data_IF_290831377472
#
_entry.id   IF_290831377472
#
_cell.length_a   1.000
_cell.length_b   1.000
_cell.length_c   1.000
_cell.angle_alpha   90.00
_cell.angle_beta   90.00
_cell.angle_gamma   90.00
#
_symmetry.space_group_name_H-M   'P 1'
#
loop_
_entity.id
_entity.type
_entity.pdbx_description
1 polymer ?
#
# COMPACT_ATOMS: atom_id res chain seq x y z
N UNK A 1 -17.33 15.95 17.35
CA UNK A 1 -17.79 14.70 17.72
C UNK A 1 -18.12 14.07 16.25
N UNK A 2 -18.38 14.52 15.36
CA UNK A 2 -18.49 13.91 14.34
C UNK A 2 -16.75 13.08 13.38
N UNK A 3 -16.05 14.17 13.57
CA UNK A 3 -14.95 13.40 13.77
C UNK A 3 -14.14 12.79 14.07
N UNK A 4 -14.19 12.81 15.61
CA UNK A 4 -13.94 12.04 16.34
C UNK A 4 -14.85 10.49 16.68
N UNK A 5 -16.16 10.07 15.81
CA UNK A 5 -16.56 9.23 15.92
C UNK A 5 -16.21 8.48 15.02
N UNK A 6 -15.41 9.16 13.42
CA UNK A 6 -15.70 8.41 12.14
C UNK A 6 -13.94 8.19 11.94
N UNK A 7 -13.25 8.45 13.56
CA UNK A 7 -11.79 7.73 13.72
C UNK A 7 -11.97 6.59 14.18
N UNK A 8 -12.50 6.75 15.08
CA UNK A 8 -13.27 5.55 16.29
C UNK A 8 -13.96 4.25 15.46
N UNK A 9 -14.74 4.71 14.54
CA UNK A 9 -15.52 3.98 13.64
C UNK A 9 -13.82 2.91 12.46
N UNK A 10 -12.99 3.97 12.04
CA UNK A 10 -12.11 3.80 11.17
C UNK A 10 -11.33 2.63 11.39
N UNK A 11 -11.05 2.84 13.21
CA UNK A 11 -10.35 2.43 13.74
C UNK A 11 -10.76 0.92 14.36
N UNK A 12 -12.31 0.66 14.30
CA UNK A 12 -12.68 -0.34 15.21
C UNK A 12 -12.60 -1.30 13.70
N UNK A 13 -13.80 -0.69 12.66
CA UNK A 13 -13.27 -1.87 11.29
C UNK A 13 -11.67 -1.96 10.58
N UNK A 14 -10.90 -1.54 10.99
CA UNK A 14 -10.12 -1.52 10.49
C UNK A 14 -9.20 -2.69 11.45
N UNK A 15 -9.53 -3.06 12.67
CA UNK A 15 -8.79 -3.77 13.82
C UNK A 15 -9.65 -4.98 13.21
N UNK A 16 -10.95 -5.13 13.05
CA UNK A 16 -11.91 -6.23 12.48
C UNK A 16 -11.04 -6.60 11.15
N UNK A 17 -10.91 -5.89 10.06
CA UNK A 17 -10.34 -6.57 9.17
C UNK A 17 -8.95 -7.05 8.91
N UNK A 18 -8.16 -6.59 10.12
CA UNK A 18 -6.92 -6.95 10.26
C UNK A 18 -6.65 -8.34 11.06
N UNK A 19 -7.90 -8.42 11.89
CA UNK A 19 -7.73 -9.86 12.43
C UNK A 19 -8.25 -11.16 11.61
N UNK A 20 -9.54 -10.78 10.59
CA UNK A 20 -10.27 -11.65 9.57
C UNK A 20 -8.98 -11.76 8.42
N UNK A 21 -8.68 -10.57 8.00
CA UNK A 21 -7.23 -11.04 6.92
C UNK A 21 -6.36 -11.88 7.78
N UNK A 22 -5.81 -11.82 8.93
CA UNK A 22 -4.84 -12.55 9.11
C UNK A 22 -5.41 -13.95 8.90
N UNK A 23 -6.63 -14.35 9.86
CA UNK A 23 -6.99 -15.21 10.45
C UNK A 23 -7.59 -16.42 8.56
N UNK A 24 -7.69 -15.65 7.67
CA UNK A 24 -8.22 -15.94 6.67
C UNK A 24 -6.38 -16.32 5.54
N UNK A 25 -5.37 -15.32 6.07
CA UNK A 25 -4.22 -15.73 5.09
C UNK A 25 -3.81 -16.42 6.07
N UNK A 26 -3.42 -16.82 7.39
CA UNK A 26 -3.39 -17.63 8.31
C UNK A 26 -3.78 -19.39 7.70
N UNK A 27 -4.98 -19.57 7.61
CA UNK A 27 -5.39 -20.46 7.27
C UNK A 27 -5.21 -20.82 5.75
N UNK A 28 -4.96 -20.12 5.05
CA UNK A 28 -4.63 -20.30 3.25
C UNK A 28 -3.02 -20.50 3.57
N UNK A 29 -2.27 -20.29 4.37
CA UNK A 29 -0.61 -20.83 4.46
C UNK A 29 -0.83 -22.17 5.07
N UNK A 30 -1.78 -22.24 6.17
CA UNK A 30 -1.63 -23.63 6.78
C UNK A 30 -1.92 -25.12 6.59
N UNK A 31 -2.97 -24.50 5.51
CA UNK A 31 -3.66 -25.57 4.51
C UNK A 31 -2.59 -25.95 3.44
N UNK A 32 -1.62 -24.95 2.64
CA UNK A 32 -0.82 -25.13 1.54
C UNK A 32 0.59 -25.75 2.28
N UNK A 33 0.97 -25.65 3.58
CA UNK A 33 1.95 -26.28 4.66
C UNK A 33 1.65 -27.59 4.95
N UNK A 34 0.30 -27.43 5.12
CA UNK A 34 0.31 -29.08 5.58
C UNK A 34 0.09 -29.92 4.56
N UNK A 35 -0.19 -29.71 2.91
CA UNK A 35 -0.64 -30.34 1.73
C UNK A 35 1.02 -30.57 1.44
N UNK A 36 1.91 -30.06 1.58
CA UNK A 36 3.19 -30.02 1.23
C UNK A 36 4.32 -31.02 2.34
N UNK A 37 3.21 -30.82 3.63
CA UNK A 37 4.33 -32.07 4.49
C UNK A 37 3.51 -33.01 4.71
N UNK A 38 2.27 -33.74 4.01
CA UNK A 38 1.67 -34.63 4.13
C UNK A 38 2.91 -36.01 3.81
N UNK A 39 2.87 -37.04 4.67
CA UNK A 39 3.66 -38.31 4.92
C UNK A 39 2.82 -39.35 3.40
N UNK A 40 3.15 -39.38 2.44
CA UNK A 40 2.31 -39.65 1.01
C UNK A 40 3.30 -41.59 0.92
N UNK A 41 4.74 -41.85 1.86
CA UNK A 41 5.04 -43.07 1.61
C UNK A 41 4.36 -44.34 2.30
N UNK A 42 3.56 -44.69 2.83
CA UNK A 42 3.26 -45.62 3.20
C UNK A 42 1.58 -44.86 3.51
N UNK A 43 0.81 -44.45 2.98
CA UNK A 43 -0.65 -43.82 3.40
C UNK A 43 -1.40 -45.08 3.73
N UNK A 44 -2.49 -45.09 4.89
CA UNK A 44 -3.58 -46.19 4.53
C UNK A 44 -4.28 -45.90 3.69
N UNK A 45 -5.01 -47.45 3.35
CA UNK A 45 -6.11 -46.99 2.55
C UNK A 45 -7.21 -45.96 2.37
N UNK A 46 -7.27 -45.44 1.41
CA UNK A 46 -8.14 -44.39 1.27
C UNK A 46 -7.94 -42.91 1.49
N UNK A 47 -6.54 -43.00 2.33
CA UNK A 47 -5.63 -41.86 2.69
C UNK A 47 -4.86 -40.93 1.25
N UNK A 48 -4.69 -40.00 0.97
CA UNK A 48 -3.76 -39.28 0.58
C UNK A 48 -2.55 -38.61 0.99
N UNK A 49 -2.35 -39.40 2.16
CA UNK A 49 -1.55 -39.21 3.46
C UNK A 49 -1.99 -38.26 4.42
N UNK A 50 -1.01 -38.51 5.47
CA UNK A 50 -1.26 -38.20 6.79
C UNK A 50 0.35 -37.42 7.46
N UNK A 51 -0.08 -36.73 8.76
CA UNK A 51 0.99 -35.78 9.33
C UNK A 51 0.61 -35.88 10.98
N UNK A 52 1.81 -36.25 11.55
CA UNK A 52 1.83 -36.39 12.78
C UNK A 52 2.19 -34.07 13.18
N UNK A 53 1.72 -33.66 13.95
CA UNK A 53 2.28 -32.34 14.51
C UNK A 53 2.12 -32.36 16.14
N UNK A 54 2.92 -31.10 16.38
CA UNK A 54 2.62 -30.63 17.86
C UNK A 54 2.55 -29.80 18.20
N UNK A 55 1.31 -28.96 18.87
CA UNK A 55 1.26 -27.40 19.28
C UNK A 55 0.68 -27.55 20.19
N UNK A 56 1.07 -26.42 21.10
CA UNK A 56 0.41 -26.30 22.86
C UNK A 56 0.40 -27.47 23.34
N UNK A 57 1.47 -28.50 23.88
CA UNK A 57 1.37 -29.33 24.54
C UNK A 57 1.00 -30.75 23.84
N UNK A 58 -0.13 -30.55 22.91
CA UNK A 58 -1.41 -31.61 22.71
C UNK A 58 0.18 -32.29 21.27
N UNK A 59 -0.56 -33.07 20.80
CA UNK A 59 -0.16 -33.81 19.67
C UNK A 59 -1.21 -34.58 18.21
N UNK A 60 -1.22 -34.12 17.48
CA UNK A 60 -2.14 -34.07 16.37
C UNK A 60 -1.89 -35.10 15.41
N UNK A 61 -3.04 -35.82 14.98
CA UNK A 61 -2.57 -36.55 13.84
C UNK A 61 -3.71 -35.96 12.85
N UNK A 62 -3.21 -35.92 11.43
CA UNK A 62 -3.81 -35.31 10.35
C UNK A 62 -3.80 -35.81 9.46
N UNK A 63 -5.06 -36.50 8.88
CA UNK A 63 -5.42 -37.11 7.77
C UNK A 63 -6.27 -36.85 6.66
N UNK A 64 -5.15 -36.96 5.19
CA UNK A 64 -6.13 -36.46 4.23
C UNK A 64 -6.54 -37.57 3.36
N UNK A 65 -7.97 -37.51 3.16
CA UNK A 65 -8.47 -38.42 2.48
C UNK A 65 -8.30 -38.05 0.79
N UNK A 66 -8.70 -39.65 -0.11
CA UNK A 66 -8.39 -38.76 -1.50
C UNK A 66 -9.51 -38.45 -1.74
N UNK A 67 -10.92 -39.41 -1.70
CA UNK A 67 -12.35 -38.44 -1.78
C UNK A 67 -12.78 -38.19 -0.83
N UNK A 68 -13.00 -38.89 0.40
CA UNK A 68 -13.95 -38.99 1.51
C UNK A 68 -13.42 -39.77 2.16
N UNK A 69 -13.74 -39.60 3.99
CA UNK A 69 -13.85 -40.64 4.85
C UNK A 69 -14.83 -41.76 4.38
N UNK A 70 -14.67 -43.24 5.11
CA UNK A 70 -16.10 -44.34 4.74
C UNK A 70 -17.04 -43.84 5.50
N UNK A 71 -17.30 -42.66 6.61
CA UNK A 71 -18.51 -41.95 7.03
C UNK A 71 -18.08 -40.40 7.59
N UNK A 72 -19.17 -39.54 6.16
CA UNK A 72 -18.73 -38.50 6.76
C UNK A 72 -18.92 -37.91 7.95
N UNK A 73 -18.23 -37.28 8.35
CA UNK A 73 -18.45 -36.42 10.18
C UNK A 73 -19.51 -35.83 10.45
N UNK A 74 -20.66 -35.79 11.49
CA UNK A 74 -21.83 -34.94 11.66
C UNK A 74 -21.71 -33.21 11.71
N UNK A 75 -20.57 -32.95 12.15
CA UNK A 75 -20.15 -31.53 12.49
C UNK A 75 -18.49 -31.47 11.54
N UNK A 76 -18.87 -31.05 10.32
CA UNK A 76 -17.76 -30.50 9.25
C UNK A 76 -17.83 -28.95 9.35
N UNK A 77 -16.62 -28.22 9.57
CA UNK A 77 -16.10 -26.82 9.56
C UNK A 77 -15.92 -26.99 8.20
N UNK A 78 -16.32 -25.53 7.82
CA UNK A 78 -16.34 -24.71 6.48
C UNK A 78 -15.37 -23.55 7.01
N UNK A 79 -13.90 -23.61 6.41
CA UNK A 79 -13.55 -22.15 6.22
C UNK A 79 -13.60 -21.35 5.17
N UNK A 80 -15.01 -20.57 5.08
CA UNK A 80 -15.32 -19.24 4.75
C UNK A 80 -16.28 -17.93 5.52
N UNK A 81 -15.56 -18.25 6.55
CA UNK A 81 -16.21 -16.77 7.23
C UNK A 81 -15.50 -15.41 7.35
N UNK A 82 -13.73 -16.47 7.43
CA UNK A 82 -12.49 -15.74 7.28
C UNK A 82 -12.34 -14.96 6.12
N UNK A 83 -13.22 -15.32 4.96
CA UNK A 83 -12.90 -14.47 3.93
C UNK A 83 -14.08 -14.15 3.59
N UNK A 84 -15.21 -14.56 3.97
CA UNK A 84 -16.28 -13.09 4.07
C UNK A 84 -16.17 -11.74 5.06
N UNK A 85 -15.97 -12.29 5.77
CA UNK A 85 -15.45 -10.93 6.84
C UNK A 85 -14.16 -10.38 6.72
N UNK A 86 -13.53 -10.53 6.06
CA UNK A 86 -12.08 -10.03 5.44
C UNK A 86 -13.02 -8.75 4.45
N UNK A 87 -13.59 -9.57 3.61
CA UNK A 87 -13.61 -8.82 2.45
C UNK A 87 -15.26 -7.86 2.57
N UNK A 88 -16.13 -8.64 3.79
CA UNK A 88 -17.36 -7.41 4.35
C UNK A 88 -16.81 -6.02 5.15
N UNK A 89 -15.67 -6.41 5.98
CA UNK A 89 -14.70 -5.48 6.32
C UNK A 89 -13.51 -4.61 5.81
N UNK A 90 -13.06 -4.88 4.67
CA UNK A 90 -12.89 -4.09 3.41
C UNK A 90 -12.98 -3.43 3.00
N UNK A 91 -15.15 -3.73 2.22
CA UNK A 91 -15.53 -2.72 2.00
C UNK A 91 -16.34 -1.67 2.92
N UNK A 92 -16.50 -1.93 3.85
CA UNK A 92 -16.85 -1.15 5.12
C UNK A 92 -15.80 0.32 5.31
N UNK A 93 -14.26 -0.11 5.28
CA UNK A 93 -13.12 0.41 5.34
C UNK A 93 -12.89 1.07 3.85
N UNK A 94 -12.92 0.83 2.94
CA UNK A 94 -13.23 1.72 1.54
C UNK A 94 -14.63 2.91 1.85
N UNK A 95 -15.62 2.33 2.23
CA UNK A 95 -16.86 3.70 2.39
C UNK A 95 -16.32 4.38 3.17
N UNK A 96 -15.96 4.27 4.71
CA UNK A 96 -15.33 5.28 5.24
C UNK A 96 -14.41 6.07 5.23
N UNK A 97 -13.35 5.31 4.72
CA UNK A 97 -11.87 6.25 4.25
C UNK A 97 -12.00 6.90 3.09
N UNK A 98 -12.50 6.37 2.02
CA UNK A 98 -12.12 7.19 0.66
C UNK A 98 -13.66 7.26 0.13
N UNK A 99 -15.21 6.85 0.82
CA UNK A 99 -16.21 7.16 -0.12
C UNK A 99 -17.05 7.89 0.63
N UNK A 100 -16.70 8.44 2.23
CA UNK A 100 -17.36 9.60 2.95
C UNK A 100 -16.85 10.85 2.26
N UNK A 101 -15.43 11.00 1.60
CA UNK A 101 -15.21 12.46 1.19
C UNK A 101 -14.24 11.80 0.06
N UNK A 102 -14.93 11.75 -0.92
CA UNK A 102 -13.75 11.14 -1.85
C UNK A 102 -13.65 12.31 -2.77
N UNK A 103 -13.33 13.43 -2.58
CA UNK A 103 -12.94 14.90 -3.01
C UNK A 103 -11.68 14.80 -2.02
N UNK A 104 -11.52 14.39 -1.14
CA UNK A 104 -10.62 14.64 -0.69
C UNK A 104 -9.21 13.13 -0.53
N UNK A 105 -9.95 12.22 0.06
CA UNK A 105 -9.21 11.36 -0.12
C UNK A 105 -8.94 10.31 -1.46
N UNK A 106 -10.20 10.14 -2.52
CA UNK A 106 -10.42 8.99 -3.81
C UNK A 106 -9.64 9.47 -4.79
N UNK A 107 -10.00 11.20 -5.04
CA UNK A 107 -9.97 11.61 -6.30
C UNK A 107 -8.51 12.17 -6.27
N UNK A 108 -7.66 11.91 -7.50
CA UNK A 108 -6.35 12.72 -7.61
C UNK A 108 -6.45 14.18 -7.39
N UNK A 109 -5.68 15.09 -6.85
CA UNK A 109 -5.76 16.57 -7.27
C UNK A 109 -5.30 17.17 -8.17
N UNK A 110 -6.05 17.68 -8.89
CA UNK A 110 -5.64 18.44 -10.03
C UNK A 110 -6.90 17.63 -11.37
N UNK A 111 -7.44 16.57 -10.91
CA UNK A 111 -8.61 15.57 -11.88
C UNK A 111 -9.93 16.44 -11.80
N UNK A 112 -10.36 16.96 -12.96
CA UNK A 112 -11.97 17.08 -12.99
C UNK A 112 -13.07 15.66 -13.07
N UNK A 113 -13.32 15.08 -11.72
CA UNK A 113 -14.28 14.08 -11.66
C UNK A 113 -15.10 14.55 -10.36
N UNK A 114 -16.40 13.79 -10.95
CA UNK A 114 -17.40 14.04 -10.16
C UNK A 114 -17.28 13.07 -9.17
N UNK A 115 -17.83 13.19 -7.59
CA UNK A 115 -17.31 12.31 -6.33
C UNK A 115 -17.72 11.53 -7.01
N UNK A 116 -19.48 11.20 -6.90
CA UNK A 116 -20.20 9.74 -7.70
C UNK A 116 -19.65 9.05 -8.70
N UNK A 117 -18.95 9.95 -9.50
CA UNK A 117 -18.37 9.23 -10.54
C UNK A 117 -17.22 8.12 -10.22
N UNK A 118 -15.93 9.11 -9.57
CA UNK A 118 -15.52 8.68 -8.67
C UNK A 118 -16.06 6.87 -7.77
N UNK A 119 -16.85 7.00 -7.02
CA UNK A 119 -17.31 6.25 -6.39
C UNK A 119 -17.74 5.05 -7.63
N UNK A 120 -18.21 5.22 -8.53
CA UNK A 120 -19.32 4.43 -9.32
C UNK A 120 -17.93 3.55 -9.84
N UNK A 121 -16.98 4.17 -10.55
CA UNK A 121 -15.72 3.36 -11.49
C UNK A 121 -14.94 2.63 -10.03
N UNK A 122 -14.78 3.03 -8.84
CA UNK A 122 -14.13 2.07 -7.57
C UNK A 122 -14.87 1.37 -7.49
N UNK A 123 -16.62 1.19 -7.10
CA UNK A 123 -16.87 0.25 -7.04
C UNK A 123 -17.44 -0.70 -8.08
N UNK A 124 -17.53 -0.02 -9.53
CA UNK A 124 -17.80 -1.04 -10.39
C UNK A 124 -16.49 -2.21 -11.13
N UNK A 125 -14.99 -1.42 -10.98
CA UNK A 125 -14.29 -2.08 -11.34
C UNK A 125 -13.95 -3.01 -10.31
N UNK A 126 -14.07 -3.57 -9.26
CA UNK A 126 -14.50 -4.78 -8.25
C UNK A 126 -15.31 -5.75 -8.94
N UNK A 127 -16.57 -5.14 -9.14
CA UNK A 127 -17.33 -6.21 -10.17
C UNK A 127 -16.94 -6.65 -11.38
N UNK A 128 -16.24 -6.28 -12.07
CA UNK A 128 -15.86 -5.84 -13.35
C UNK A 128 -14.53 -6.45 -13.12
N UNK A 129 -13.63 -6.47 -12.79
CA UNK A 129 -12.38 -7.53 -12.29
C UNK A 129 -12.90 -8.78 -11.93
N UNK A 130 -13.80 -9.05 -10.81
CA UNK A 130 -14.31 -10.29 -10.80
C UNK A 130 -14.55 -10.81 -11.88
N UNK A 131 -15.95 -10.66 -12.86
CA UNK A 131 -16.62 -10.96 -13.95
C UNK A 131 -15.45 -11.51 -15.20
N UNK A 132 -14.27 -10.42 -15.12
CA UNK A 132 -13.16 -10.41 -16.21
C UNK A 132 -12.16 -12.04 -15.94
N UNK A 133 -11.74 -11.85 -14.64
CA UNK A 133 -11.19 -12.94 -14.27
C UNK A 133 -12.04 -14.38 -14.25
N UNK A 134 -13.64 -13.85 -13.78
CA UNK A 134 -14.41 -15.59 -13.61
C UNK A 134 -14.13 -16.75 -15.51
N UNK A 135 -14.40 -14.97 -15.98
CA UNK A 135 -14.86 -16.13 -17.50
C UNK A 135 -13.09 -16.29 -18.03
N UNK A 136 -12.47 -15.93 -17.79
CA UNK A 136 -11.19 -16.11 -18.16
C UNK A 136 -10.52 -17.31 -17.50
N UNK A 137 -10.76 -17.58 -16.30
CA UNK A 137 -10.47 -18.97 -16.07
C UNK A 137 -11.90 -19.76 -16.46
N UNK A 138 -12.87 -19.76 -16.51
CA UNK A 138 -13.64 -20.61 -17.40
C UNK A 138 -13.59 -20.72 -19.01
N UNK A 139 -12.33 -19.97 -19.45
CA UNK A 139 -12.02 -20.17 -20.81
C UNK A 139 -10.79 -21.54 -21.14
N UNK A 140 -10.66 -21.30 -22.70
CA UNK A 140 -9.15 -22.35 -22.41
C UNK A 140 -7.98 -21.73 -22.31
N UNK A 141 -7.68 -20.43 -21.54
CA UNK A 141 -6.84 -20.22 -20.93
C UNK A 141 -6.70 -21.06 -19.80
N UNK A 142 -7.32 -21.91 -18.96
CA UNK A 142 -7.08 -22.67 -18.09
C UNK A 142 -6.28 -23.97 -18.09
N UNK A 143 -5.82 -24.29 -19.21
CA UNK A 143 -5.08 -25.55 -19.47
C UNK A 143 -3.61 -24.75 -19.73
N UNK A 144 -3.73 -23.23 -19.54
CA UNK A 144 -1.90 -22.86 -20.35
C UNK A 144 -1.90 -21.60 -18.92
N UNK A 145 -1.81 -22.10 -17.20
CA UNK A 145 -1.35 -21.35 -16.01
C UNK A 145 -0.62 -20.08 -16.39
N UNK A 146 0.37 -20.79 -17.38
CA UNK A 146 1.52 -19.35 -16.99
C UNK A 146 1.23 -18.17 -17.58
N UNK A 147 0.20 -18.47 -19.00
CA UNK A 147 -0.55 -17.46 -19.96
C UNK A 147 -1.89 -17.16 -18.78
N UNK A 148 -2.76 -18.01 -18.10
CA UNK A 148 -3.40 -17.11 -17.48
C UNK A 148 -2.95 -16.27 -16.73
N UNK A 149 -1.60 -16.26 -15.75
CA UNK A 149 -1.27 -15.95 -14.67
C UNK A 149 -0.66 -13.93 -15.72
N UNK A 150 -0.12 -14.49 -16.65
CA UNK A 150 0.51 -13.13 -17.28
C UNK A 150 -0.52 -12.05 -17.67
N UNK A 151 -1.89 -12.68 -18.18
CA UNK A 151 -2.84 -11.77 -18.79
C UNK A 151 -3.75 -10.98 -17.71
N UNK A 152 -3.26 -12.15 -16.27
CA UNK A 152 -4.40 -11.20 -15.34
C UNK A 152 -3.16 -10.41 -14.58
N UNK A 153 -2.09 -11.01 -14.74
CA UNK A 153 -1.40 -9.75 -14.37
C UNK A 153 -0.95 -8.05 -14.95
N UNK A 154 -1.35 -8.43 -16.55
CA UNK A 154 -1.11 -6.93 -17.11
C UNK A 154 -2.45 -6.52 -16.99
N UNK A 155 -3.82 -6.88 -17.13
CA UNK A 155 -5.13 -6.76 -16.57
C UNK A 155 -5.23 -6.13 -15.27
N UNK A 156 -4.65 -5.96 -14.36
CA UNK A 156 -4.21 -5.62 -12.39
C UNK A 156 -3.21 -4.69 -12.89
N UNK A 157 -1.86 -4.67 -13.54
CA UNK A 157 -1.30 -3.51 -14.08
C UNK A 157 -1.92 -2.46 -14.92
N UNK A 158 -2.74 -2.87 -15.90
CA UNK A 158 -3.37 -1.88 -16.40
C UNK A 158 -4.62 -1.09 -15.60
N UNK A 159 -4.98 -1.55 -14.35
CA UNK A 159 -6.64 -1.31 -13.39
C UNK A 159 -5.41 -0.03 -12.91
N UNK A 160 -4.29 -0.40 -12.85
CA UNK A 160 -3.00 -0.32 -11.80
C UNK A 160 -2.70 1.36 -11.98
N UNK A 161 -2.28 1.49 -13.52
CA UNK A 161 -2.09 2.41 -14.44
C UNK A 161 -3.32 3.31 -14.48
N UNK A 162 -4.79 3.05 -15.13
CA UNK A 162 -5.82 3.64 -15.14
C UNK A 162 -5.90 4.39 -13.86
N UNK A 163 -5.93 3.83 -12.48
CA UNK A 163 -6.21 4.29 -11.18
C UNK A 163 -5.08 5.28 -10.74
N UNK A 164 -3.63 5.31 -11.37
CA UNK A 164 -3.32 6.21 -11.17
C UNK A 164 -3.51 7.55 -11.81
N UNK A 165 -3.79 7.41 -12.69
CA UNK A 165 -4.44 8.66 -13.98
C UNK A 165 -5.82 9.62 -13.06
N UNK A 166 -6.54 8.98 -12.37
CA UNK A 166 -8.02 9.44 -11.70
C UNK A 166 -7.87 9.85 -10.05
N UNK A 167 -7.23 8.56 -9.44
CA UNK A 167 -7.43 8.13 -7.53
C UNK A 167 -5.85 9.12 -7.60
N UNK A 168 -5.79 9.39 -6.32
CA UNK A 168 -4.64 9.64 -5.52
C UNK A 168 -3.85 8.57 -5.26
N UNK A 169 -2.66 8.20 -5.32
CA UNK A 169 -1.83 7.20 -5.46
C UNK A 169 -1.68 6.29 -4.24
N UNK A 170 -2.96 7.07 -2.87
CA UNK A 170 -3.13 5.82 -2.19
C UNK A 170 -4.25 4.67 -2.26
N UNK A 171 -5.20 5.55 -2.95
CA UNK A 171 -6.51 5.57 -3.27
C UNK A 171 -6.21 4.27 -4.34
N UNK A 172 -6.01 4.27 -4.86
CA UNK A 172 -4.91 3.68 -6.47
C UNK A 172 -4.53 2.73 -6.18
N UNK A 173 -3.97 2.36 -5.45
CA UNK A 173 -3.22 1.34 -4.43
C UNK A 173 -4.35 0.62 -3.99
N UNK A 174 -5.11 0.62 -3.04
CA UNK A 174 -5.98 0.43 -2.26
C UNK A 174 -7.37 -0.36 -3.36
N UNK A 175 -7.83 0.34 -4.41
CA UNK A 175 -8.56 -0.01 -5.49
C UNK A 175 -8.27 -1.16 -5.99
N UNK A 176 -6.77 -1.58 -6.25
CA UNK A 176 -5.77 -2.67 -6.84
C UNK A 176 -6.27 -3.66 -5.88
N UNK A 177 -6.08 -3.76 -4.70
CA UNK A 177 -6.30 -4.30 -4.06
C UNK A 177 -7.81 -4.82 -3.81
N UNK A 178 -8.59 -4.04 -3.73
CA UNK A 178 -9.77 -4.29 -3.60
C UNK A 178 -10.28 -5.25 -4.77
N UNK A 179 -10.21 -4.82 -5.93
CA UNK A 179 -10.29 -5.51 -7.26
C UNK A 179 -9.83 -7.42 -6.49
N UNK A 180 -8.24 -7.80 -6.30
CA UNK A 180 -7.83 -8.50 -5.55
C UNK A 180 -8.32 -9.35 -4.59
N UNK A 181 -9.02 -8.69 -3.90
CA UNK A 181 -9.47 -8.89 -2.39
C UNK A 181 -10.88 -9.45 -2.90
N UNK A 182 -11.51 -9.08 -3.99
CA UNK A 182 -12.81 -9.42 -4.46
C UNK A 182 -13.05 -10.53 -5.67
N UNK A 183 -11.83 -10.44 -6.16
CA UNK A 183 -11.51 -11.80 -6.88
C UNK A 183 -11.68 -12.77 -5.77
N UNK A 184 -10.44 -12.60 -4.66
CA UNK A 184 -10.38 -14.30 -4.09
C UNK A 184 -11.66 -14.46 -3.43
N UNK A 185 -12.37 -13.33 -2.74
CA UNK A 185 -13.79 -13.88 -2.13
C UNK A 185 -14.28 -14.56 -2.78
N UNK A 186 -14.78 -13.66 -4.32
CA UNK A 186 -15.80 -14.45 -5.15
C UNK A 186 -14.97 -15.75 -5.75
N UNK A 187 -14.13 -16.20 -5.41
CA UNK A 187 -13.38 -17.47 -5.75
C UNK A 187 -14.13 -18.48 -4.46
N UNK A 188 -14.13 -17.63 -3.57
CA UNK A 188 -14.44 -18.91 -1.96
C UNK A 188 -15.91 -18.93 -2.56
N UNK A 189 -16.56 -17.65 -2.24
CA UNK A 189 -18.43 -17.75 -2.59
C UNK A 189 -19.06 -18.17 -3.78
N UNK A 190 -18.22 -18.22 -4.94
CA UNK A 190 -18.66 -18.44 -6.01
C UNK A 190 -18.39 -19.79 -6.85
N UNK A 191 -17.33 -20.60 -6.18
CA UNK A 191 -16.38 -21.59 -7.04
C UNK A 191 -16.22 -22.60 -5.84
N UNK A 192 -15.24 -22.40 -4.92
CA UNK A 192 -15.07 -22.95 -4.20
C UNK A 192 -15.51 -24.26 -2.52
N UNK A 193 -16.50 -22.92 -2.72
CA UNK A 193 -17.62 -23.50 -1.39
C UNK A 193 -18.94 -24.73 -2.48
N UNK A 194 -19.23 -23.79 -3.60
CA UNK A 194 -19.99 -24.61 -4.19
C UNK A 194 -20.21 -26.27 -4.35
N UNK A 195 -18.48 -26.29 -5.06
CA UNK A 195 -17.52 -27.54 -5.51
C UNK A 195 -17.48 -28.16 -4.03
N UNK A 196 -17.05 -27.88 -2.97
CA UNK A 196 -17.22 -28.68 -1.83
C UNK A 196 -18.63 -28.80 -1.38
N UNK A 197 -19.29 -28.24 -1.55
CA UNK A 197 -21.22 -28.21 -1.20
C UNK A 197 -21.31 -29.75 -1.81
N UNK A 198 -21.08 -29.59 -3.18
CA UNK A 198 -21.41 -30.63 -4.37
C UNK A 198 -20.82 -31.98 -3.68
N UNK A 199 -19.80 -32.04 -3.60
CA UNK A 199 -18.58 -33.40 -3.15
C UNK A 199 -19.44 -33.95 -1.69
N UNK A 200 -19.58 -33.22 -1.01
CA UNK A 200 -19.95 -33.44 0.04
C UNK A 200 -21.53 -34.08 -0.08
N UNK A 201 -22.30 -33.50 -0.76
CA UNK A 201 -23.67 -34.26 -1.21
C UNK A 201 -23.60 -35.39 -1.70
N UNK A 202 -22.84 -35.40 -2.94
CA UNK A 202 -22.43 -36.50 -3.56
C UNK A 202 -22.13 -37.93 -2.75
N UNK A 203 -21.43 -37.31 -1.74
CA UNK A 203 -20.78 -38.85 -0.75
C UNK A 203 -21.40 -39.38 -0.21
N UNK A 204 -22.77 -38.08 0.25
CA UNK A 204 -23.97 -38.64 1.84
C UNK A 204 -25.21 -39.05 1.03
N UNK A 205 -24.90 -38.56 -0.62
CA UNK A 205 -26.09 -39.20 -1.20
C UNK A 205 -25.60 -40.76 -2.31
N UNK A 206 -24.17 -40.97 -1.60
CA UNK A 206 -23.56 -42.61 -1.63
C UNK A 206 -23.70 -42.68 -3.82
N UNK A 207 -23.41 -41.41 -4.65
CA UNK A 207 -23.43 -41.20 -5.94
C UNK A 207 -22.50 -40.62 -6.43
N UNK A 208 -21.40 -40.98 -7.55
CA UNK A 208 -20.27 -40.32 -7.99
C UNK A 208 -19.87 -39.27 -8.44
N UNK A 209 -19.28 -38.62 -7.16
CA UNK A 209 -18.51 -36.75 -7.75
C UNK A 209 -18.38 -36.33 -8.83
N UNK A 210 -18.76 -35.18 -9.20
CA UNK A 210 -17.98 -34.79 -10.30
C UNK A 210 -16.63 -34.81 -10.24
N UNK A 211 -15.36 -35.11 -10.74
CA UNK A 211 -14.20 -34.70 -10.31
C UNK A 211 -13.76 -33.27 -11.45
N UNK A 212 -14.74 -32.80 -11.93
CA UNK A 212 -14.26 -31.16 -12.39
C UNK A 212 -14.82 -30.31 -11.32
N UNK A 213 -15.59 -30.45 -10.53
CA UNK A 213 -15.57 -29.27 -9.86
C UNK A 213 -14.89 -29.12 -8.46
N UNK A 214 -13.91 -29.68 -7.57
CA UNK A 214 -12.65 -30.04 -7.33
C UNK A 214 -11.67 -29.74 -7.71
N UNK A 215 -11.47 -29.85 -8.93
CA UNK A 215 -10.25 -29.03 -10.19
C UNK A 215 -10.17 -27.76 -10.15
N UNK A 216 -11.66 -27.10 -10.53
CA UNK A 216 -12.16 -25.98 -10.33
C UNK A 216 -11.56 -25.53 -9.32
N UNK A 217 -12.18 -25.26 -8.38
CA UNK A 217 -11.90 -25.29 -7.15
C UNK A 217 -10.55 -25.31 -6.64
N UNK A 218 -9.64 -26.28 -6.48
CA UNK A 218 -8.25 -26.10 -6.22
C UNK A 218 -7.54 -24.75 -7.58
N UNK A 219 -8.17 -24.75 -8.72
CA UNK A 219 -7.35 -24.15 -9.55
C UNK A 219 -7.54 -22.20 -8.92
N UNK A 220 -8.67 -22.28 -8.32
CA UNK A 220 -9.26 -20.55 -7.84
C UNK A 220 -8.41 -20.64 -6.53
N UNK A 221 -8.59 -21.94 -5.23
CA UNK A 221 -7.09 -22.09 -4.50
C UNK A 221 -5.97 -21.51 -4.74
N UNK A 222 -5.31 -21.87 -6.06
CA UNK A 222 -3.76 -21.84 -5.90
C UNK A 222 -3.91 -19.98 -6.58
N UNK A 223 -5.22 -19.59 -7.37
CA UNK A 223 -4.56 -18.49 -7.17
C UNK A 223 -4.94 -17.53 -6.57
N UNK A 224 -5.70 -17.74 -5.40
CA UNK A 224 -5.84 -16.84 -3.95
C UNK A 224 -4.95 -16.74 -3.15
N UNK A 225 -3.96 -17.91 -3.10
CA UNK A 225 -2.50 -18.45 -2.67
C UNK A 225 -1.56 -17.43 -2.80
N UNK A 226 -1.70 -17.33 -4.67
CA UNK A 226 -0.62 -16.38 -5.33
C UNK A 226 -1.04 -14.83 -5.07
N UNK A 227 -1.98 -14.22 -5.00
CA UNK A 227 -2.57 -13.12 -4.49
C UNK A 227 -2.41 -12.25 -3.16
N UNK A 228 -1.85 -13.50 -1.97
CA UNK A 228 -1.91 -13.69 -0.64
C UNK A 228 -1.20 -12.35 -0.83
N UNK A 229 0.91 -12.56 -0.84
CA UNK A 229 1.57 -11.50 -0.93
C UNK A 229 1.37 -10.14 -1.67
N UNK A 230 0.88 -9.71 -2.63
CA UNK A 230 0.54 -8.93 -3.01
C UNK A 230 -0.35 -7.98 -2.56
N UNK A 231 -1.38 -8.38 -2.15
CA UNK A 231 -2.52 -8.26 -1.82
C UNK A 231 -2.16 -7.54 0.19
N UNK A 232 -1.51 -8.19 0.64
CA UNK A 232 -1.18 -7.57 1.80
C UNK A 232 -0.05 -6.46 1.67
N UNK A 233 0.95 -6.66 0.59
CA UNK A 233 1.65 -5.41 0.25
C UNK A 233 0.60 -4.19 0.21
N UNK A 234 -0.17 -4.18 -0.64
CA UNK A 234 -1.25 -3.30 -0.75
C UNK A 234 -1.78 -3.31 0.34
N UNK A 235 -2.00 -3.64 1.38
CA UNK A 235 -2.90 -2.87 2.98
C UNK A 235 -1.52 -2.08 3.63
N UNK A 236 -0.30 -2.96 3.30
CA UNK A 236 0.55 -1.84 4.31
C UNK A 236 1.19 -0.82 3.37
N UNK A 237 0.92 -1.19 2.13
CA UNK A 237 1.58 0.20 1.40
C UNK A 237 1.37 1.46 1.94
N UNK A 238 0.23 1.83 2.71
CA UNK A 238 -0.63 3.47 3.11
C UNK A 238 0.67 3.80 4.37
N UNK A 239 1.50 2.97 4.97
CA UNK A 239 2.43 3.62 5.59
C UNK A 239 3.83 4.21 5.27
N UNK A 240 3.82 3.48 3.26
CA UNK A 240 4.97 3.69 2.02
C UNK A 240 4.93 4.90 1.65
N UNK A 241 4.64 6.27 1.79
CA UNK A 241 4.27 6.89 0.68
C UNK A 241 5.61 7.26 -0.17
N UNK A 242 6.36 6.67 -0.42
CA UNK A 242 7.64 6.68 -1.24
C UNK A 242 7.30 6.15 -2.68
N UNK A 243 5.88 4.75 -2.64
CA UNK A 243 5.52 3.62 -2.92
C UNK A 243 4.39 4.19 -3.93
N UNK A 244 3.45 4.16 -3.93
CA UNK A 244 2.44 5.07 -3.93
C UNK A 244 2.14 6.92 -4.12
N UNK A 245 3.15 7.27 -3.68
CA UNK A 245 3.44 8.81 -4.46
C UNK A 245 4.17 9.32 -5.43
N UNK A 246 5.08 8.07 -5.81
CA UNK A 246 5.39 8.17 -7.32
C UNK A 246 4.23 8.52 -8.39
N UNK A 247 5.16 9.47 -9.76
CA UNK A 247 4.78 9.31 -10.66
C UNK A 247 4.61 7.33 -11.75
N UNK A 248 5.34 7.13 -10.99
CA UNK A 248 5.85 5.71 -11.65
C UNK A 248 4.86 4.67 -10.48
N UNK A 249 3.95 4.90 -9.99
CA UNK A 249 3.64 3.67 -8.72
C UNK A 249 3.24 2.76 -9.15
N UNK A 250 2.18 2.57 -10.49
CA UNK A 250 1.75 1.44 -11.13
C UNK A 250 3.21 0.68 -10.83
N UNK A 251 4.23 1.17 -11.62
CA UNK A 251 5.19 -0.04 -12.11
C UNK A 251 5.84 -0.34 -10.63
N UNK A 252 6.08 0.44 -9.74
CA UNK A 252 6.54 -0.26 -8.53
C UNK A 252 5.74 -1.04 -7.89
N UNK A 253 4.33 -1.18 -7.97
CA UNK A 253 3.63 -1.55 -7.82
C UNK A 253 3.55 -3.38 -8.62
N UNK A 254 3.70 -3.44 -9.99
CA UNK A 254 4.02 -4.39 -11.06
C UNK A 254 5.48 -4.84 -10.24
N UNK A 255 6.43 -4.56 -9.88
CA UNK A 255 7.75 -4.81 -9.64
C UNK A 255 7.49 -5.94 -8.14
N UNK A 256 7.11 -5.36 -7.36
CA UNK A 256 6.38 -5.76 -5.64
C UNK A 256 5.73 -6.78 -5.96
N UNK A 257 4.92 -6.77 -6.79
CA UNK A 257 3.67 -7.66 -7.11
C UNK A 257 4.72 -9.03 -7.77
N UNK A 258 5.64 -8.91 -8.66
CA UNK A 258 6.42 -9.71 -9.30
C UNK A 258 7.34 -10.56 -8.14
N UNK A 259 7.93 -9.84 -7.03
CA UNK A 259 8.85 -10.10 -6.32
C UNK A 259 7.99 -10.97 -5.32
N UNK A 260 6.78 -10.63 -4.75
CA UNK A 260 6.03 -11.45 -4.33
C UNK A 260 5.16 -12.61 -4.47
N UNK A 261 5.04 -12.93 -5.79
CA UNK A 261 5.09 -14.07 -6.54
C UNK A 261 5.91 -15.19 -6.93
N UNK A 262 7.36 -14.14 -6.91
CA UNK A 262 8.22 -15.46 -6.89
C UNK A 262 8.57 -15.70 -5.54
N UNK A 263 8.58 -15.27 -4.24
CA UNK A 263 8.30 -15.61 -3.02
C UNK A 263 7.56 -16.57 -2.86
N UNK A 264 6.25 -16.13 -3.42
CA UNK A 264 5.56 -17.27 -2.90
C UNK A 264 5.56 -18.43 -3.67
N UNK A 265 5.90 -18.58 -5.07
CA UNK A 265 6.56 -19.97 -5.96
C UNK A 265 7.14 -20.62 -4.95
N UNK A 266 8.60 -20.13 -5.00
CA UNK A 266 8.99 -20.64 -3.56
C UNK A 266 8.42 -21.56 -2.77
N UNK A 267 7.68 -21.01 -1.80
CA UNK A 267 7.20 -21.75 -0.75
C UNK A 267 5.95 -23.01 -1.33
N UNK A 268 5.07 -23.04 -2.62
CA UNK A 268 4.67 -23.48 -2.59
C UNK A 268 5.04 -24.80 -3.57
N UNK A 269 6.45 -24.76 -4.26
CA UNK A 269 7.07 -25.90 -5.11
C UNK A 269 7.90 -26.74 -4.13
N UNK A 270 8.87 -25.38 -3.31
CA UNK A 270 10.08 -26.20 -2.36
C UNK A 270 10.00 -27.84 -2.37
N UNK A 271 8.59 -28.33 -1.45
CA UNK A 271 8.81 -29.55 -1.47
C UNK A 271 8.60 -30.58 -2.50
N UNK A 272 8.73 -29.91 -3.98
CA UNK A 272 8.58 -30.78 -4.95
C UNK A 272 9.88 -30.61 -5.77
N UNK A 273 10.30 -29.42 -5.37
CA UNK A 273 11.02 -29.36 -6.48
C UNK A 273 12.45 -28.41 -6.16
N UNK A 274 13.68 -28.69 -5.68
CA UNK A 274 14.50 -27.84 -4.98
C UNK A 274 15.13 -26.25 -6.66
N UNK A 275 14.28 -26.47 -7.67
CA UNK A 275 14.49 -25.79 -8.65
C UNK A 275 14.01 -24.45 -9.23
N UNK A 276 13.28 -24.13 -8.06
CA UNK A 276 12.90 -22.72 -7.29
C UNK A 276 13.29 -22.14 -6.55
N UNK A 277 14.75 -22.49 -5.64
CA UNK A 277 15.28 -22.14 -4.87
C UNK A 277 16.08 -21.07 -4.96
N UNK A 278 16.63 -20.37 -6.21
CA UNK A 278 17.22 -19.30 -6.58
C UNK A 278 15.92 -18.14 -6.74
N UNK A 279 14.86 -18.27 -6.51
CA UNK A 279 13.69 -17.06 -6.23
C UNK A 279 13.84 -16.40 -5.49
N UNK A 280 13.76 -16.82 -4.21
CA UNK A 280 14.20 -16.11 -2.97
C UNK A 280 15.38 -14.65 -3.12
N UNK A 281 16.45 -15.42 -3.43
CA UNK A 281 17.59 -14.44 -3.51
C UNK A 281 16.87 -13.73 -4.61
N UNK A 282 16.98 -13.86 -5.51
CA UNK A 282 16.09 -13.14 -6.51
C UNK A 282 15.27 -11.72 -6.41
N UNK A 283 14.10 -12.49 -5.52
CA UNK A 283 13.09 -11.66 -5.25
C UNK A 283 13.92 -10.33 -4.08
N UNK A 284 14.68 -11.02 -2.82
CA UNK A 284 15.48 -9.91 -2.07
C UNK A 284 16.43 -8.84 -3.19
N UNK A 285 17.36 -9.63 -4.09
CA UNK A 285 17.71 -8.57 -4.82
C UNK A 285 17.42 -7.47 -5.53
N UNK A 286 15.79 -8.09 -5.77
CA UNK A 286 14.75 -7.33 -6.63
C UNK A 286 14.32 -6.17 -5.99
N UNK A 287 13.80 -6.53 -4.77
CA UNK A 287 13.56 -5.36 -3.70
C UNK A 287 15.08 -4.57 -3.35
N UNK A 288 16.02 -4.12 -3.11
CA UNK A 288 17.02 -4.01 -3.10
C UNK A 288 17.56 -3.35 -4.23
N UNK A 289 17.11 -3.53 -5.34
CA UNK A 289 17.40 -2.72 -6.61
C UNK A 289 15.81 -1.85 -7.04
N UNK A 290 14.68 -2.58 -6.64
CA UNK A 290 14.18 -1.67 -6.44
C UNK A 290 13.80 -0.20 -5.68
N UNK A 291 14.13 -0.18 -4.42
CA UNK A 291 14.36 0.16 -3.34
C UNK A 291 15.61 1.50 -3.96
N UNK A 292 16.31 1.01 -4.63
CA UNK A 292 17.90 1.92 -5.08
C UNK A 292 17.05 2.56 -6.29
N UNK A 293 16.69 2.33 -7.20
CA UNK A 293 15.94 3.13 -8.63
C UNK A 293 14.98 4.11 -8.07
N UNK A 294 13.88 3.98 -7.16
CA UNK A 294 12.92 4.71 -6.64
C UNK A 294 13.60 5.54 -5.36
N UNK A 295 15.00 5.44 -5.02
CA UNK A 295 15.68 6.70 -3.99
C UNK A 295 15.44 7.96 -5.30
N UNK A 296 14.63 8.98 -4.19
CA UNK A 296 14.82 10.08 -4.72
C UNK A 296 16.22 11.03 -4.92
N UNK A 297 16.21 11.26 -6.04
CA UNK A 297 17.64 11.67 -6.68
C UNK A 297 17.88 12.85 -5.90
N UNK A 298 19.36 12.54 -5.15
CA UNK A 298 20.12 13.99 -4.55
C UNK A 298 20.19 14.78 -5.43
N UNK A 299 19.34 15.64 -5.48
CA UNK A 299 19.86 16.90 -6.49
C UNK A 299 20.94 17.44 -5.29
N UNK A 300 22.36 18.05 -6.29
CA UNK A 300 23.46 18.49 -5.73
C UNK A 300 22.82 19.51 -6.09
N UNK A 301 23.20 20.72 -4.80
CA UNK A 301 23.18 22.27 -4.94
C UNK A 301 23.35 22.38 -5.89
N UNK A 302 22.76 22.93 -6.57
CA UNK A 302 22.60 23.60 -7.67
C UNK A 302 23.78 24.94 -7.87
N UNK A 303 25.31 24.61 -7.50
CA UNK A 303 25.94 25.97 -7.56
C UNK A 303 25.43 27.05 -8.19
N UNK A 304 25.02 28.08 -7.44
CA UNK A 304 24.48 28.99 -8.51
C UNK A 304 25.48 29.58 -9.73
N UNK A 305 25.62 29.89 -10.77
CA UNK A 305 26.00 30.45 -11.44
C UNK A 305 27.52 31.09 -10.50
N UNK A 306 28.38 30.67 -10.67
CA UNK A 306 29.59 32.10 -10.06
C UNK A 306 29.61 33.34 -10.57
N UNK A 307 29.13 33.77 -11.94
CA UNK A 307 29.01 35.00 -12.52
C UNK A 307 27.88 35.59 -12.08
N UNK A 308 27.01 34.95 -11.46
CA UNK A 308 25.78 36.10 -10.65
C UNK A 308 26.21 36.36 -9.22
N UNK A 309 27.71 35.85 -8.52
CA UNK A 309 27.62 35.90 -7.41
C UNK A 309 28.47 37.39 -7.19
N UNK A 310 29.59 37.35 -8.46
CA UNK A 310 30.56 38.27 -8.77
C UNK A 310 30.00 39.34 -9.26
N UNK A 311 29.07 39.56 -10.19
CA UNK A 311 28.34 40.72 -10.50
C UNK A 311 27.90 41.30 -9.20
N UNK A 312 27.07 40.52 -7.78
CA UNK A 312 26.07 41.37 -7.42
C UNK A 312 27.08 41.49 -5.97
N UNK A 313 28.49 41.22 -5.86
CA UNK A 313 29.78 41.29 -4.95
C UNK A 313 29.99 42.98 -6.27
N UNK A 314 30.23 42.92 -7.15
CA UNK A 314 31.25 43.81 -7.47
C UNK A 314 29.92 45.27 -7.49
N UNK A 315 28.68 45.09 -7.51
CA UNK A 315 27.66 46.09 -7.49
C UNK A 315 27.36 46.78 -6.22
N UNK A 316 27.54 45.94 -4.64
CA UNK A 316 27.65 45.97 -3.45
C UNK A 316 28.94 47.03 -2.78
N UNK A 317 29.96 46.87 -3.93
CA UNK A 317 31.05 46.98 -3.52
C UNK A 317 31.13 48.69 -4.29
N UNK A 318 30.29 49.30 -5.67
CA UNK A 318 30.42 50.11 -6.32
C UNK A 318 29.55 50.86 -5.85
N UNK A 319 28.33 50.34 -4.54
CA UNK A 319 27.72 51.42 -3.65
C UNK A 319 27.89 51.82 -2.34
N UNK A 320 29.05 51.09 -2.10
CA UNK A 320 29.81 51.47 -0.55
C UNK A 320 30.57 52.54 -0.78
N UNK A 321 31.74 52.07 -2.55
CA UNK A 321 32.12 53.30 -2.79
C UNK A 321 31.61 55.08 -2.69
N UNK A 322 30.57 54.84 -3.52
CA UNK A 322 29.37 55.98 -3.53
C UNK A 322 28.85 56.79 -2.30
N UNK A 323 29.29 55.56 -1.09
CA UNK A 323 28.22 56.68 0.37
C UNK A 323 29.68 56.86 1.47
N UNK A 324 30.59 56.47 0.77
CA UNK A 324 32.11 56.90 1.82
C UNK A 324 32.57 58.59 1.70
N UNK A 325 31.92 59.34 0.85
CA UNK A 325 32.32 59.97 0.95
C UNK A 325 31.59 61.90 1.34
N UNK A 326 30.91 61.07 2.22
CA UNK A 326 29.65 62.45 2.85
C UNK A 326 29.39 61.57 4.64
N UNK A 327 30.66 61.84 5.10
CA UNK A 327 30.03 62.02 6.74
C UNK A 327 31.32 61.29 7.59
N UNK A 328 31.83 62.24 8.58
CA UNK A 328 32.78 62.08 9.74
C UNK A 328 32.31 61.62 10.91
N UNK A 329 33.37 60.40 11.19
CA UNK A 329 33.68 59.93 12.56
C UNK A 329 32.60 59.37 13.61
N UNK A 330 31.98 58.04 13.66
CA UNK A 330 31.84 57.49 15.21
C UNK A 330 31.76 56.23 14.83
N UNK A 331 32.85 55.34 15.79
CA UNK A 331 32.76 54.65 16.49
C UNK A 331 32.29 53.01 16.18
N UNK A 332 33.59 51.93 16.45
CA UNK A 332 33.82 50.91 16.16
C UNK A 332 32.48 49.93 17.54
N UNK A 333 31.59 49.71 16.37
CA UNK A 333 30.79 48.80 16.78
C UNK A 333 30.14 47.45 15.82
N UNK A 334 30.72 47.71 14.62
CA UNK A 334 29.79 47.65 13.82
C UNK A 334 30.54 46.00 12.96
N UNK A 335 31.38 45.27 13.66
CA UNK A 335 32.31 44.67 12.46
C UNK A 335 31.69 43.19 12.62
N UNK A 336 31.11 42.97 14.17
CA UNK A 336 30.53 41.18 13.75
C UNK A 336 29.40 40.84 13.83
N UNK A 337 28.29 41.67 13.05
CA UNK A 337 27.15 41.01 12.67
C UNK A 337 26.62 41.01 11.57
N UNK A 338 27.58 40.90 10.63
CA UNK A 338 27.48 40.80 9.26
C UNK A 338 27.62 39.15 8.70
N UNK A 339 27.82 38.83 9.17
CA UNK A 339 27.91 36.87 8.96
C UNK A 339 26.67 35.97 8.90
N UNK A 340 25.43 36.46 9.96
CA UNK A 340 24.83 35.95 10.44
C UNK A 340 22.84 35.83 9.97
N UNK A 341 23.06 36.24 8.56
CA UNK A 341 21.69 36.84 8.04
C UNK A 341 21.08 36.56 6.90
N UNK A 342 21.59 35.34 6.67
CA UNK A 342 21.40 34.50 5.36
C UNK A 342 20.24 33.32 5.59
N UNK A 343 20.34 33.28 6.71
CA UNK A 343 19.34 32.10 7.05
C UNK A 343 18.24 31.98 7.91
N UNK A 344 17.95 33.24 8.41
CA UNK A 344 16.57 33.53 9.42
C UNK A 344 15.13 34.05 8.79
N UNK A 345 15.81 34.48 7.22
CA UNK A 345 14.71 35.27 6.60
C UNK A 345 14.20 33.89 6.01
N UNK A 346 14.77 33.20 5.68
CA UNK A 346 14.07 32.15 4.84
C UNK A 346 13.32 30.94 5.21
N UNK A 347 13.59 30.58 7.12
CA UNK A 347 12.98 29.91 7.82
C UNK A 347 11.67 30.90 8.21
N UNK A 348 11.72 32.26 8.30
CA UNK A 348 10.41 32.85 9.02
C UNK A 348 9.15 32.82 7.82
N UNK A 349 9.65 32.50 6.53
CA UNK A 349 8.73 32.23 5.50
C UNK A 349 8.31 30.82 5.46
N UNK A 350 9.11 30.23 5.49
CA UNK A 350 9.16 28.64 5.49
C UNK A 350 8.11 28.34 7.09
N UNK A 351 8.35 29.00 8.15
CA UNK A 351 7.67 28.65 9.18
C UNK A 351 5.87 29.47 8.93
N UNK A 352 5.67 30.20 8.07
CA UNK A 352 4.46 31.14 7.80
C UNK A 352 3.95 30.25 6.99
N UNK A 353 4.52 29.80 5.99
CA UNK A 353 3.93 28.10 5.20
C UNK A 353 3.25 27.10 5.92
N UNK A 354 4.09 26.81 7.03
CA UNK A 354 3.96 25.61 7.44
C UNK A 354 2.76 25.81 8.59
N UNK A 355 2.27 27.29 9.09
CA UNK A 355 2.05 27.70 9.93
C UNK A 355 0.20 27.61 9.05
N UNK A 356 0.13 28.39 7.54
CA UNK A 356 -0.93 28.37 7.18
C UNK A 356 -1.51 27.12 6.34
N UNK A 357 -0.19 26.17 5.57
CA UNK A 357 -1.03 25.15 5.13
C UNK A 357 -0.92 23.84 6.29
N UNK A 358 -0.02 23.70 6.95
CA UNK A 358 -0.10 22.42 7.64
C UNK A 358 -0.73 22.12 9.08
N UNK A 359 -0.41 23.44 10.19
CA UNK A 359 -0.81 23.30 11.50
C UNK A 359 -2.60 23.19 11.24
N UNK A 360 -3.43 23.66 10.51
CA UNK A 360 -4.69 23.73 10.47
C UNK A 360 -4.91 22.17 10.66
N UNK A 361 -4.55 21.00 10.65
CA UNK A 361 -5.02 19.77 10.90
C UNK A 361 -3.34 19.55 12.03
N UNK A 362 -2.10 19.56 11.71
CA UNK A 362 -0.80 19.52 12.49
C UNK A 362 -0.47 20.34 13.42
N UNK A 363 -1.75 21.05 14.21
CA UNK A 363 -1.34 20.97 15.60
C UNK A 363 -1.97 20.50 16.86
N UNK A 364 -1.63 20.64 17.54
CA UNK A 364 -2.58 20.46 19.19
C UNK A 364 -3.19 20.76 19.45
N UNK A 365 -3.98 21.86 18.71
CA UNK A 365 -5.29 21.96 18.80
C UNK A 365 -5.95 22.47 17.38
N UNK A 366 -6.00 21.28 16.52
CA UNK A 366 -6.13 21.35 14.72
C UNK A 366 -7.55 22.25 14.63
N UNK A 367 -7.69 23.43 14.10
CA UNK A 367 -8.93 23.98 13.52
C UNK A 367 -9.57 23.33 12.25
N UNK A 368 -9.09 22.34 12.01
CA UNK A 368 -9.81 22.11 10.31
C UNK A 368 -11.07 20.94 11.17
N UNK A 369 -12.06 21.52 10.87
CA UNK A 369 -13.43 20.55 11.25
C UNK A 369 -13.32 18.69 11.09
N UNK A 370 -11.95 18.11 10.32
CA UNK A 370 -11.62 17.04 9.60
C UNK A 370 -11.36 16.64 10.91
N UNK A 371 -10.41 16.63 11.91
CA UNK A 371 -9.26 16.28 12.51
C UNK A 371 -9.84 16.64 14.23
N UNK A 372 -9.89 16.27 14.79
CA UNK A 372 -9.93 16.55 16.81
C UNK A 372 -8.62 16.58 17.45
N UNK A 373 -7.88 15.35 16.66
CA UNK A 373 -6.30 15.73 17.31
C UNK A 373 -5.33 15.75 16.09
N UNK A 374 -3.69 16.23 16.18
CA UNK A 374 -3.01 15.87 15.67
C UNK A 374 -2.86 14.58 14.75
N UNK A 375 -3.06 14.35 13.13
CA UNK A 375 -2.88 13.24 12.75
C UNK A 375 -1.73 12.81 13.15
N UNK A 376 -2.17 11.19 13.19
CA UNK A 376 -0.44 10.16 13.65
C UNK A 376 0.55 10.89 14.84
N UNK A 377 -0.48 11.92 15.49
CA UNK A 377 0.22 12.50 16.55
C UNK A 377 1.23 13.62 15.80
N UNK A 378 1.10 13.35 15.00
CA UNK A 378 2.23 14.34 14.15
C UNK A 378 1.96 16.22 14.43
N UNK A 379 2.70 16.52 15.01
CA UNK A 379 2.75 17.95 14.99
C UNK A 379 3.78 19.22 14.51
N UNK A 380 3.28 20.09 14.27
CA UNK A 380 3.99 21.64 13.63
C UNK A 380 3.83 22.79 14.36
N UNK A 381 3.76 22.84 15.41
CA UNK A 381 3.50 24.12 16.18
C UNK A 381 4.94 25.21 16.20
N UNK A 382 5.85 24.41 16.51
CA UNK A 382 6.96 24.83 17.04
C UNK A 382 8.16 24.74 16.02
N UNK A 383 9.11 25.82 15.93
CA UNK A 383 10.52 25.28 15.15
C UNK A 383 11.12 24.12 15.64
N UNK A 384 11.63 23.44 16.84
CA UNK A 384 11.55 23.04 16.86
C UNK A 384 10.94 21.34 16.35
N UNK A 385 9.79 20.98 16.45
CA UNK A 385 8.96 20.26 16.02
C UNK A 385 8.94 20.10 13.95
N UNK A 386 9.18 21.24 13.54
CA UNK A 386 8.76 21.35 12.11
C UNK A 386 10.90 20.84 11.82
N UNK A 387 11.46 21.39 12.04
CA UNK A 387 12.89 20.46 12.41
C UNK A 387 13.27 18.99 12.50
N UNK A 388 12.57 18.86 13.39
CA UNK A 388 12.35 17.18 14.16
C UNK A 388 11.64 16.04 13.10
N UNK A 389 10.71 17.07 12.08
CA UNK A 389 9.69 16.40 11.48
C UNK A 389 10.31 16.57 9.62
N UNK A 390 11.20 17.21 9.89
CA UNK A 390 12.11 18.05 8.34
C UNK A 390 11.76 16.82 7.38
N UNK A 391 12.55 15.57 7.82
CA UNK A 391 12.85 14.57 6.41
C UNK A 391 11.24 14.02 5.91
N UNK A 392 9.80 13.88 7.29
CA UNK A 392 8.45 13.87 7.06
C UNK A 392 7.97 14.28 6.43
N UNK A 393 8.39 15.78 6.46
CA UNK A 393 7.60 17.08 5.90
C UNK A 393 7.84 16.85 3.98
N UNK A 394 9.28 16.76 3.68
CA UNK A 394 10.13 16.41 2.29
C UNK A 394 9.77 15.24 2.16
N UNK A 395 9.47 14.23 2.36
CA UNK A 395 8.83 12.77 1.95
C UNK A 395 7.35 13.70 1.49
N UNK A 396 6.11 13.83 2.06
CA UNK A 396 5.12 14.28 1.92
C UNK A 396 4.52 15.44 1.00
N UNK A 397 5.55 16.33 1.57
CA UNK A 397 5.21 17.50 0.95
C UNK A 397 5.48 18.25 -0.44
N UNK A 398 7.17 17.76 -0.05
CA UNK A 398 7.73 17.92 -1.43
C UNK A 398 7.86 16.58 -2.57
N UNK A 399 8.57 15.49 -2.33
CA UNK A 399 8.92 14.60 -2.82
C UNK A 399 7.35 14.09 -3.51
N UNK A 400 6.31 13.52 -3.01
CA UNK A 400 5.22 12.84 -3.18
C UNK A 400 4.04 13.60 -3.21
N UNK A 401 4.03 15.32 -2.96
CA UNK A 401 2.90 15.81 -3.04
C UNK A 401 1.55 15.65 -2.90
N UNK A 402 1.57 14.98 -1.18
CA UNK A 402 0.38 14.04 -0.92
C UNK A 402 -0.30 14.76 0.04
N UNK A 403 0.43 15.71 0.91
CA UNK A 403 0.23 16.61 1.94
C UNK A 403 0.22 18.26 0.90
N UNK A 404 -0.31 19.02 1.18
CA UNK A 404 -1.06 18.78 2.31
C UNK A 404 -2.68 17.67 1.67
N UNK A 405 -3.17 17.14 2.13
CA UNK A 405 -4.29 16.15 1.95
C UNK A 405 -5.28 16.62 0.71
N UNK A 406 -5.46 15.98 -0.18
CA UNK A 406 -5.91 16.86 -1.35
C UNK A 406 -5.70 17.87 -1.70
N UNK A 407 -4.84 18.32 -0.93
CA UNK A 407 -4.48 20.12 -1.38
C UNK A 407 -5.51 21.25 -0.75
N UNK A 408 -5.96 20.93 0.24
CA UNK A 408 -7.23 21.43 0.64
C UNK A 408 -7.02 22.91 1.25
N UNK A 409 -5.69 23.15 1.21
CA UNK A 409 -5.39 24.67 1.80
C UNK A 409 -4.35 25.53 0.60
N UNK A 410 -4.56 24.83 -0.32
CA UNK A 410 -3.93 25.84 -1.70
C UNK A 410 -2.71 25.77 -1.83
N UNK A 411 -1.85 24.95 -0.55
CA UNK A 411 -0.24 24.96 -1.17
C UNK A 411 0.37 25.38 -2.70
N UNK A 412 0.85 25.73 -2.88
CA UNK A 412 1.36 26.19 -4.60
C UNK A 412 2.79 25.33 -4.59
N UNK A 413 3.19 25.60 -5.82
CA UNK A 413 4.40 24.72 -5.72
C UNK A 413 5.74 25.64 -5.29
N UNK A 414 5.84 26.96 -5.84
CA UNK A 414 6.58 27.71 -4.83
C UNK A 414 7.03 27.75 -3.50
N UNK A 415 5.97 27.33 -2.42
CA UNK A 415 5.99 27.06 -1.08
C UNK A 415 6.79 25.96 -0.84
N UNK A 416 6.02 24.49 -1.98
CA UNK A 416 6.77 23.38 -1.83
C UNK A 416 8.87 23.56 -2.05
N UNK A 417 8.44 24.08 -3.09
CA UNK A 417 9.75 24.28 -3.33
C UNK A 417 10.79 25.35 -2.71
N UNK A 418 10.11 25.90 -1.80
CA UNK A 418 10.89 27.17 -0.68
C UNK A 418 11.06 26.20 0.55
N UNK A 419 10.38 25.16 0.52
CA UNK A 419 10.00 23.87 2.03
C UNK A 419 11.35 23.40 1.65
N UNK A 420 11.24 22.46 0.24
CA UNK A 420 12.50 21.65 -0.16
C UNK A 420 13.64 22.05 -0.09
N UNK A 421 13.60 23.71 -0.29
CA UNK A 421 15.34 24.11 -0.27
C UNK A 421 15.67 24.42 1.23
N UNK A 422 15.18 24.65 1.91
CA UNK A 422 15.06 25.18 3.54
C UNK A 422 15.58 23.64 4.31
N UNK A 423 15.44 22.59 3.77
CA UNK A 423 14.79 21.04 4.33
C UNK A 423 17.05 20.61 3.72
N UNK A 424 16.96 20.97 2.04
CA UNK A 424 18.57 21.02 1.59
C UNK A 424 19.11 21.45 2.08
N UNK A 425 19.15 22.72 2.88
CA UNK A 425 19.89 23.75 3.62
C UNK A 425 19.96 22.91 5.45
N UNK A 426 19.56 22.18 5.88
CA UNK A 426 19.92 21.27 6.84
C UNK A 426 18.72 21.56 7.68
N UNK A 427 17.74 22.41 7.44
CA UNK A 427 16.30 22.66 8.22
C UNK A 427 16.72 22.86 9.38
N UNK A 428 17.66 24.24 9.48
CA UNK A 428 17.84 25.31 10.38
C UNK A 428 16.64 26.15 10.61
N UNK A 429 16.63 26.72 11.85
CA UNK A 429 15.53 27.21 12.36
C UNK A 429 15.99 28.31 13.11
N UNK A 430 17.22 28.90 12.84
CA UNK A 430 17.93 30.47 13.51
C UNK A 430 17.72 31.95 12.34
#
# INVERSE_FOLDING_TARGET
MEAHFTEWLNLGIRWIHMITGIAWIGASFYFVWLENNLNRSNPREGLSGDLWAIHGGGIYHLEKYKLAPPKMPENLHWFKWEAYATWLSGIALMLVVYYLNPSLYLIKPGVELAPAMGIVIGFGSMIAGYVIYHFLCDSPLDKRPALLGAVLFVLIIAAAYGFSQIFSGRAAYIHVGAIIGTIMVGNVFFTIMPAQRALVKAIEDNTTPDPTLPAKGLLRSRHNNYFTLPVLFIMISNHFPSTYGSQYNWLILAGIAILAVLVRHYFNTRHESSKYVWTLPAAALGMICLAYVTAPVRQAPTAAPVAVVEQAASETLAKVEEVSEAAPAASESAAAAATASTGSADFAKVESVIHERCTVCHSATPSSPMFSTAPAGFMLDTPEQMKAQAAKIHAQTVATQIMPLGNITQMTQDERDLIGSWIAQGAQTN
#
